data_IF_298543868825
#
_entry.id   IF_298543868825
#
_cell.length_a   1.000
_cell.length_b   1.000
_cell.length_c   1.000
_cell.angle_alpha   90.00
_cell.angle_beta   90.00
_cell.angle_gamma   90.00
#
_symmetry.space_group_name_H-M   'P 1'
#
loop_
_entity.id
_entity.type
_entity.pdbx_description
1 polymer ?
#
# COMPACT_ATOMS: atom_id res chain seq x y z
N UNK A 1 8.82 0.99 -7.59
CA UNK A 1 8.39 1.64 -6.93
C UNK A 1 7.31 2.84 -7.82
N UNK A 2 6.33 2.80 -6.92
CA UNK A 2 5.37 3.92 -8.14
C UNK A 2 6.01 5.36 -7.12
N UNK A 3 6.30 6.21 -8.64
CA UNK A 3 7.04 7.72 -8.71
C UNK A 3 5.66 8.52 -8.95
N UNK A 4 5.55 9.46 -7.91
CA UNK A 4 4.54 10.14 -8.46
C UNK A 4 4.17 10.97 -9.40
N UNK A 5 4.09 10.53 -10.56
CA UNK A 5 4.31 10.79 -11.75
C UNK A 5 3.21 11.64 -12.56
N UNK A 6 2.71 12.67 -13.18
CA UNK A 6 3.49 13.24 -13.28
C UNK A 6 3.61 14.80 -12.35
N UNK A 7 5.03 15.25 -11.82
CA UNK A 7 4.82 16.17 -11.05
C UNK A 7 4.02 17.25 -11.71
N UNK A 8 3.08 18.41 -11.04
CA UNK A 8 2.00 19.62 -11.46
C UNK A 8 3.25 20.61 -12.25
N UNK A 9 4.80 20.27 -11.95
CA UNK A 9 5.35 21.22 -12.63
C UNK A 9 5.89 21.09 -14.35
N UNK A 10 5.66 19.53 -14.16
CA UNK A 10 5.78 18.60 -15.51
C UNK A 10 7.55 18.15 -15.48
N UNK A 11 8.26 18.24 -14.53
CA UNK A 11 9.44 18.07 -14.48
C UNK A 11 9.37 16.22 -14.10
N UNK A 12 10.37 15.77 -14.62
CA UNK A 12 10.41 14.21 -14.61
C UNK A 12 11.14 14.02 -13.22
N UNK A 13 10.60 13.39 -12.19
CA UNK A 13 11.01 12.24 -11.27
C UNK A 13 12.62 11.77 -11.50
N UNK A 14 13.41 12.20 -10.56
CA UNK A 14 14.89 11.70 -10.71
C UNK A 14 14.63 10.07 -10.37
N UNK A 15 14.97 9.04 -10.92
CA UNK A 15 15.11 7.78 -10.51
C UNK A 15 15.41 7.69 -9.04
N UNK A 16 14.45 6.99 -8.03
CA UNK A 16 14.95 6.43 -6.74
C UNK A 16 15.85 5.36 -6.68
N UNK A 17 16.31 5.15 -5.94
CA UNK A 17 16.97 3.97 -5.24
C UNK A 17 16.25 2.65 -5.82
N UNK A 18 16.81 1.31 -6.00
CA UNK A 18 16.14 0.23 -6.14
C UNK A 18 16.27 -0.34 -5.15
N UNK A 19 15.08 -0.40 -4.67
CA UNK A 19 14.11 -1.06 -3.36
C UNK A 19 13.57 -2.63 -3.77
N UNK A 20 13.83 -3.70 -2.98
CA UNK A 20 12.82 -4.69 -3.48
C UNK A 20 11.94 -5.44 -1.97
N UNK A 21 12.23 -4.64 -0.88
CA UNK A 21 10.94 -5.01 0.10
C UNK A 21 11.33 -3.34 1.18
N UNK A 22 10.07 -3.70 1.93
CA UNK A 22 9.97 -2.65 3.07
C UNK A 22 10.72 -2.40 3.91
N UNK A 23 11.37 -3.13 4.27
CA UNK A 23 13.00 -3.12 5.44
C UNK A 23 13.68 -2.19 4.62
N UNK A 24 14.39 -2.50 3.13
CA UNK A 24 14.88 -1.76 2.53
C UNK A 24 14.30 -0.51 2.17
N UNK A 25 13.13 -0.11 1.62
CA UNK A 25 12.57 1.36 1.98
C UNK A 25 12.68 1.85 3.44
N UNK A 26 12.32 1.55 4.43
CA UNK A 26 12.31 1.69 5.59
C UNK A 26 13.93 2.65 5.90
N UNK A 27 14.81 1.59 5.72
CA UNK A 27 16.59 2.07 5.73
C UNK A 27 16.41 3.36 4.87
N UNK A 28 16.37 3.63 3.31
CA UNK A 28 16.30 4.74 3.07
C UNK A 28 15.78 6.21 3.13
N UNK A 29 14.62 5.99 3.96
CA UNK A 29 14.07 6.85 4.63
C UNK A 29 14.69 7.28 6.33
N UNK A 30 14.31 6.62 6.93
CA UNK A 30 15.89 6.73 7.91
C UNK A 30 16.77 7.42 7.48
N UNK A 31 17.57 7.04 6.50
CA UNK A 31 18.66 7.78 6.36
C UNK A 31 18.34 9.26 5.34
N UNK A 32 17.22 9.68 5.55
CA UNK A 32 17.07 11.15 5.07
C UNK A 32 16.76 10.91 3.74
N UNK A 33 16.94 9.98 2.72
CA UNK A 33 16.89 9.83 1.26
C UNK A 33 15.72 9.99 0.34
N UNK A 34 14.44 10.21 1.10
CA UNK A 34 13.30 10.48 0.82
C UNK A 34 12.51 9.54 1.80
N UNK A 35 10.76 9.97 1.11
CA UNK A 35 9.94 9.39 1.81
C UNK A 35 8.88 8.28 0.92
N UNK A 36 8.30 7.74 1.42
CA UNK A 36 7.35 6.52 1.13
C UNK A 36 5.84 6.76 1.48
N UNK A 37 4.92 6.90 0.52
CA UNK A 37 3.26 6.73 0.84
C UNK A 37 3.23 5.21 0.96
N UNK A 38 2.14 5.10 2.23
CA UNK A 38 1.92 3.33 1.86
C UNK A 38 0.46 3.40 2.85
N UNK A 39 -0.28 2.63 2.58
CA UNK A 39 -1.82 2.40 2.77
C UNK A 39 -1.66 2.57 4.60
N UNK A 40 -2.40 3.04 5.03
CA UNK A 40 -2.46 3.41 6.96
C UNK A 40 -2.56 1.50 7.43
N UNK A 41 -2.91 0.87 7.20
CA UNK A 41 -2.57 -0.64 8.05
C UNK A 41 -1.13 -1.26 7.59
N UNK A 42 -0.29 -1.10 6.65
CA UNK A 42 1.11 -1.15 6.14
C UNK A 42 1.59 -0.31 7.30
N UNK A 43 1.61 1.16 7.19
CA UNK A 43 1.99 1.52 8.64
C UNK A 43 2.41 1.07 9.60
N UNK A 44 0.72 0.52 10.14
CA UNK A 44 0.88 -0.22 11.21
C UNK A 44 1.46 -1.39 11.67
N UNK A 45 1.75 -2.10 10.69
CA UNK A 45 2.29 -3.69 10.79
C UNK A 45 3.86 -3.32 10.68
N UNK A 46 4.14 -2.29 10.48
CA UNK A 46 6.09 -2.04 10.21
C UNK A 46 6.27 -0.75 10.70
N UNK A 47 6.16 -0.77 12.25
CA UNK A 47 6.17 0.38 12.97
C UNK A 47 7.70 0.75 13.53
N UNK A 48 7.75 1.49 12.95
CA UNK A 48 9.52 2.22 13.79
C UNK A 48 9.55 3.54 14.87
N UNK A 49 10.26 3.39 15.74
CA UNK A 49 10.25 4.42 16.48
C UNK A 49 11.39 6.13 15.97
N UNK A 50 12.37 5.02 15.38
CA UNK A 50 12.97 6.59 14.18
C UNK A 50 12.29 6.78 13.08
N UNK A 51 11.27 6.10 12.67
CA UNK A 51 10.56 6.59 11.58
C UNK A 51 9.00 7.07 11.68
N UNK A 52 9.11 8.76 11.66
CA UNK A 52 6.98 9.42 11.60
C UNK A 52 6.45 9.35 10.47
N UNK A 53 5.52 8.57 10.91
CA UNK A 53 4.10 8.33 9.64
C UNK A 53 3.32 8.91 9.88
N UNK A 54 2.76 10.41 8.75
CA UNK A 54 2.40 11.48 8.57
C UNK A 54 1.28 11.29 7.91
N UNK A 55 -0.20 10.98 8.34
CA UNK A 55 -1.34 10.55 7.98
C UNK A 55 -1.51 12.55 6.62
N UNK A 56 -1.90 11.38 4.98
CA UNK A 56 -1.90 12.36 4.09
C UNK A 56 -3.76 12.59 3.82
N UNK A 57 -4.19 13.76 4.36
CA UNK A 57 -6.07 14.02 4.75
C UNK A 57 -6.18 14.59 2.87
N UNK A 58 -5.72 14.88 2.35
CA UNK A 58 -6.42 14.95 0.34
C UNK A 58 -6.21 14.04 -0.45
N UNK A 59 -5.88 13.01 -0.29
CA UNK A 59 -5.82 11.46 -0.96
C UNK A 59 -6.91 10.78 -0.36
N UNK A 60 -7.75 10.26 -2.01
CA UNK A 60 -9.12 9.68 -1.62
C UNK A 60 -8.46 8.33 -1.05
N UNK A 61 -9.19 7.54 0.04
CA UNK A 61 -9.26 6.11 0.58
C UNK A 61 -8.78 5.25 -0.85
N UNK A 62 -7.67 4.45 -0.65
CA UNK A 62 -7.32 3.50 -1.16
C UNK A 62 -8.48 2.11 -0.63
N UNK A 63 -8.72 1.94 -2.35
CA UNK A 63 -9.61 0.33 -1.73
C UNK A 63 -8.71 -0.89 -2.23
N UNK A 64 -8.92 -1.92 -1.55
CA UNK A 64 -8.61 -3.37 -1.14
C UNK A 64 -9.37 -4.19 -2.38
N UNK A 65 -9.49 -4.82 -3.11
CA UNK A 65 -10.68 -5.83 -3.66
C UNK A 65 -9.94 -7.02 -4.08
N UNK A 66 -10.98 -8.04 -3.61
CA UNK A 66 -11.06 -9.45 -3.62
C UNK A 66 -11.52 -9.40 -5.22
N UNK A 67 -10.54 -10.42 -6.07
CA UNK A 67 -10.96 -10.88 -7.60
C UNK A 67 -10.73 -12.59 -7.20
N UNK A 68 -11.56 -12.77 -8.33
CA UNK A 68 -11.69 -14.25 -9.02
C UNK A 68 -11.50 -14.49 -10.90
N UNK A 69 -10.90 -15.67 -10.97
CA UNK A 69 -10.86 -15.91 -12.58
C UNK A 69 -12.36 -16.57 -12.37
N UNK A 70 -13.34 -15.69 -13.61
CA UNK A 70 -14.90 -16.59 -13.75
C UNK A 70 -14.59 -18.01 -15.11
N UNK A 71 -13.44 -18.14 -15.45
CA UNK A 71 -13.01 -19.37 -16.16
C UNK A 71 -12.79 -20.17 -16.00
N UNK A 72 -12.53 -20.23 -14.33
CA UNK A 72 -11.85 -21.39 -13.35
C UNK A 72 -12.80 -21.24 -12.17
N UNK A 73 -13.74 -21.65 -11.89
CA UNK A 73 -14.72 -21.77 -10.49
C UNK A 73 -14.18 -22.72 -9.76
N UNK A 74 -14.31 -22.43 -8.57
CA UNK A 74 -13.78 -23.22 -7.53
C UNK A 74 -14.74 -22.98 -6.06
N UNK A 75 -15.19 -24.00 -5.62
CA UNK A 75 -16.11 -24.03 -4.53
C UNK A 75 -15.30 -22.86 -3.30
N UNK A 76 -14.00 -23.71 -3.64
CA UNK A 76 -13.36 -22.74 -2.02
C UNK A 76 -13.05 -21.66 -2.45
N UNK A 77 -12.81 -21.42 -3.37
CA UNK A 77 -12.84 -19.87 -3.42
C UNK A 77 -13.49 -19.11 -3.36
N UNK A 78 -15.56 -19.60 -3.74
CA UNK A 78 -16.48 -19.09 -3.28
C UNK A 78 -16.01 -18.96 -2.07
N UNK A 79 -16.33 -20.00 -1.20
CA UNK A 79 -16.58 -19.98 0.31
C UNK A 79 -15.46 -18.90 0.63
N UNK A 80 -13.84 -19.09 0.65
CA UNK A 80 -13.59 -17.77 0.77
C UNK A 80 -13.66 -16.27 0.68
N UNK A 81 -14.46 -15.96 -0.39
CA UNK A 81 -15.58 -14.97 -0.68
C UNK A 81 -16.59 -14.43 0.47
N UNK A 82 -17.36 -15.29 -0.03
CA UNK A 82 -18.31 -15.48 1.29
C UNK A 82 -17.39 -15.39 2.97
N UNK A 83 -16.32 -15.70 3.10
CA UNK A 83 -16.06 -15.70 4.75
C UNK A 83 -15.82 -14.20 5.10
N UNK A 84 -14.94 -13.79 3.63
CA UNK A 84 -14.21 -12.51 3.39
C UNK A 84 -15.34 -11.49 3.74
N UNK A 85 -16.04 -11.49 2.43
CA UNK A 85 -17.54 -10.60 2.72
C UNK A 85 -17.76 -10.42 4.17
N UNK A 86 -18.29 -11.92 4.78
CA UNK A 86 -19.23 -11.61 6.30
C UNK A 86 -17.94 -10.68 7.01
N UNK A 87 -16.84 -10.97 7.22
CA UNK A 87 -15.77 -10.52 7.88
C UNK A 87 -16.17 -8.64 7.90
N UNK A 88 -16.19 -8.46 6.46
CA UNK A 88 -15.97 -7.20 6.24
C UNK A 88 -17.20 -6.17 6.85
N UNK A 89 -18.16 -7.03 6.75
CA UNK A 89 -19.61 -6.22 7.61
C UNK A 89 -19.80 -6.21 9.16
N UNK A 90 -18.75 -7.08 9.75
CA UNK A 90 -18.79 -7.20 11.14
C UNK A 90 -17.95 -5.77 11.45
N UNK A 91 -17.06 -5.43 10.74
CA UNK A 91 -16.19 -4.30 11.44
C UNK A 91 -16.19 -2.68 10.86
N UNK A 92 -17.61 -2.26 10.08
CA UNK A 92 -17.96 -1.25 9.69
C UNK A 92 -19.49 -0.98 10.70
#
# INVERSE_FOLDING_TARGET
MWNAAPRPDGTRLPHGPDVHDMEEILVYVRGGQGVVLVPAPVAAVFPRDDITCVPVADVPPGRVGLTRDDARPSPLVAAFGTAAWSLMRKGS
#
